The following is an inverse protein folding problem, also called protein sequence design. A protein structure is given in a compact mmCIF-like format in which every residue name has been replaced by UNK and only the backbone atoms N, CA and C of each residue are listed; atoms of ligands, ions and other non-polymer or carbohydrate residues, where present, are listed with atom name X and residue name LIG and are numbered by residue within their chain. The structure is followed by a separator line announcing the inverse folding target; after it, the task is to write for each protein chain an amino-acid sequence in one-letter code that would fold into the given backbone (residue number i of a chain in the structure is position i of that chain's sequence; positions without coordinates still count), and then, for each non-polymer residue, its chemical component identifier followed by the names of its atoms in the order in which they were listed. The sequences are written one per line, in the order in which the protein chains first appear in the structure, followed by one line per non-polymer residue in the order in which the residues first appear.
data_IF_637151265064
#
_entry.id   IF_637151265064
#
_cell.length_a   1.000
_cell.length_b   1.000
_cell.length_c   1.000
_cell.angle_alpha   90.00
_cell.angle_beta   90.00
_cell.angle_gamma   90.00
#
_symmetry.space_group_name_H-M   'P 1'
#
loop_
_entity.id
_entity.type
_entity.pdbx_description
1 polymer ?
#
# COMPACT_ATOMS: atom_id res chain seq x y z
N UNK A 1 55.82 -15.85 -2.75
CA UNK A 1 55.06 -15.42 -1.76
C UNK A 1 54.91 -16.10 -0.44
N UNK A 2 55.47 -15.66 0.79
CA UNK A 2 55.98 -16.37 1.95
C UNK A 2 54.18 -16.74 2.25
N UNK A 3 54.05 -18.00 3.21
CA UNK A 3 52.72 -18.22 3.33
C UNK A 3 52.22 -17.52 4.95
N UNK A 4 53.26 -16.98 5.60
CA UNK A 4 52.76 -16.06 6.44
C UNK A 4 51.96 -14.56 5.78
N UNK A 5 52.56 -14.24 4.96
CA UNK A 5 51.95 -12.99 4.01
C UNK A 5 50.39 -13.40 3.42
N UNK A 6 50.24 -14.48 3.03
CA UNK A 6 48.98 -14.87 2.58
C UNK A 6 48.06 -15.45 3.90
N UNK A 7 48.55 -15.76 4.98
CA UNK A 7 47.87 -15.89 5.82
C UNK A 7 47.34 -14.52 7.12
N UNK A 8 48.23 -13.49 7.07
CA UNK A 8 47.97 -12.10 7.14
C UNK A 8 47.00 -11.36 6.09
N UNK A 9 47.23 -11.95 4.92
CA UNK A 9 46.27 -11.21 3.75
C UNK A 9 44.65 -11.57 3.77
N UNK A 10 44.31 -12.94 4.71
CA UNK A 10 43.18 -13.47 4.82
C UNK A 10 42.69 -13.04 6.01
N UNK A 11 43.53 -12.63 7.13
CA UNK A 11 43.13 -12.57 7.97
C UNK A 11 42.58 -11.35 8.06
N UNK A 12 42.96 -9.95 7.65
CA UNK A 12 42.75 -8.98 7.53
C UNK A 12 41.32 -8.93 6.80
N UNK A 13 41.37 -9.42 5.86
CA UNK A 13 40.35 -9.63 5.12
C UNK A 13 38.79 -10.14 5.66
N UNK A 14 39.06 -10.94 6.31
CA UNK A 14 37.92 -11.68 7.45
C UNK A 14 37.35 -10.34 8.59
N UNK A 15 38.85 -9.52 9.32
CA UNK A 15 38.39 -8.25 9.91
C UNK A 15 37.56 -7.49 9.03
N UNK A 16 38.00 -7.10 8.11
CA UNK A 16 37.37 -6.01 7.04
C UNK A 16 36.29 -6.33 7.03
N UNK A 17 35.73 -7.72 6.70
CA UNK A 17 34.15 -8.20 6.60
C UNK A 17 33.03 -8.38 7.58
N UNK A 18 33.99 -8.31 8.87
CA UNK A 18 33.19 -8.04 10.03
C UNK A 18 33.23 -6.68 10.73
N UNK A 19 34.32 -6.10 10.40
CA UNK A 19 33.80 -4.40 10.39
C UNK A 19 32.62 -3.91 9.35
N UNK A 20 32.45 -4.47 8.11
CA UNK A 20 31.45 -3.81 7.39
C UNK A 20 30.10 -4.38 7.35
N UNK A 21 30.11 -5.70 8.27
CA UNK A 21 29.33 -6.25 9.10
C UNK A 21 28.48 -5.48 10.42
N UNK A 22 28.94 -4.97 10.64
CA UNK A 22 28.96 -4.11 11.91
C UNK A 22 28.71 -3.04 12.00
N UNK A 23 29.18 -2.36 10.96
CA UNK A 23 28.59 -1.04 10.15
C UNK A 23 26.98 -0.85 9.74
N UNK A 24 27.12 -1.97 8.80
CA UNK A 24 25.92 -1.94 8.67
C UNK A 24 24.82 -1.82 9.31
N UNK A 25 25.11 -3.23 10.06
CA UNK A 25 24.17 -3.28 11.29
C UNK A 25 24.09 -2.70 12.31
N UNK A 26 25.10 -2.12 12.28
CA UNK A 26 25.02 -1.25 13.72
C UNK A 26 24.95 0.12 13.40
N UNK A 27 24.68 0.55 12.43
CA UNK A 27 24.73 2.37 12.19
C UNK A 27 23.91 2.40 10.75
N UNK A 28 23.79 1.29 9.93
CA UNK A 28 23.09 1.48 8.60
C UNK A 28 21.50 1.51 8.81
N UNK A 29 21.84 0.47 8.69
CA UNK A 29 20.16 -0.64 9.12
C UNK A 29 19.39 0.26 10.51
N UNK A 30 19.74 0.61 11.28
CA UNK A 30 19.23 1.57 12.26
C UNK A 30 18.34 2.61 11.32
N UNK A 31 19.45 3.36 11.00
CA UNK A 31 19.18 5.16 10.23
C UNK A 31 18.58 4.77 9.31
N UNK A 32 18.45 3.34 8.30
CA UNK A 32 17.82 3.36 7.02
C UNK A 32 16.40 2.73 8.06
N UNK A 33 15.72 1.87 8.54
CA UNK A 33 14.90 1.93 9.04
C UNK A 33 14.12 3.15 9.51
N UNK A 34 14.94 3.96 10.63
CA UNK A 34 14.20 4.83 10.95
C UNK A 34 13.92 6.54 9.98
N UNK A 35 14.58 5.98 8.81
CA UNK A 35 14.29 6.91 7.53
C UNK A 35 13.27 6.69 6.76
N UNK A 36 12.99 4.88 6.63
CA UNK A 36 11.97 4.61 5.99
C UNK A 36 10.54 4.55 6.85
N UNK A 37 10.73 4.62 8.24
CA UNK A 37 9.29 4.69 8.98
C UNK A 37 8.98 6.08 9.10
N UNK A 38 9.37 7.18 9.04
CA UNK A 38 9.74 8.86 8.95
C UNK A 38 8.58 9.05 7.65
N UNK A 39 9.12 8.31 6.53
CA UNK A 39 9.03 9.07 5.27
C UNK A 39 8.19 7.89 5.14
N UNK A 40 7.89 6.79 5.61
CA UNK A 40 6.43 6.00 5.43
C UNK A 40 5.31 6.74 5.96
N UNK A 41 5.53 7.30 7.22
CA UNK A 41 4.46 7.74 7.82
C UNK A 41 4.02 9.09 7.41
N UNK A 42 4.81 10.01 7.35
CA UNK A 42 4.97 11.14 6.34
C UNK A 42 3.74 10.96 4.93
N UNK A 43 4.38 10.45 4.06
CA UNK A 43 3.55 9.85 3.24
C UNK A 43 1.98 9.53 3.40
N UNK A 44 1.68 8.64 4.72
CA UNK A 44 -0.20 8.25 5.17
C UNK A 44 -0.59 9.74 6.26
N UNK A 45 0.16 10.37 6.23
CA UNK A 45 -0.43 11.18 6.80
C UNK A 45 -1.07 12.08 5.68
N UNK A 46 0.13 12.59 4.98
CA UNK A 46 -0.47 12.90 3.84
C UNK A 46 -1.69 12.46 2.96
N UNK A 47 -1.07 11.41 2.81
CA UNK A 47 -2.41 10.75 2.06
C UNK A 47 -3.85 10.31 3.01
N UNK A 48 -3.82 10.80 4.51
CA UNK A 48 -5.17 10.61 5.10
C UNK A 48 -5.67 11.87 4.70
N UNK A 49 -4.67 13.32 5.29
CA UNK A 49 -5.42 15.01 5.26
C UNK A 49 -5.98 14.75 3.98
N UNK A 50 -5.71 14.35 3.03
CA UNK A 50 -5.98 14.99 1.38
C UNK A 50 -7.45 13.94 1.22
N UNK A 51 -7.54 12.52 1.74
CA UNK A 51 -8.47 11.86 1.51
C UNK A 51 -9.46 11.42 3.06
N UNK A 52 -9.12 12.03 4.07
CA UNK A 52 -10.09 11.68 5.25
C UNK A 52 -11.68 11.80 5.08
N UNK A 53 -12.07 13.15 4.15
CA UNK A 53 -12.87 13.11 4.18
C UNK A 53 -13.93 12.55 2.98
N UNK A 54 -13.31 12.32 2.30
CA UNK A 54 -14.01 11.01 1.25
C UNK A 54 -14.07 9.85 1.54
N UNK A 55 -13.39 9.06 2.38
CA UNK A 55 -12.95 7.59 3.15
C UNK A 55 -13.60 7.64 4.51
N UNK A 56 -13.98 8.61 4.97
CA UNK A 56 -14.52 8.57 6.57
C UNK A 56 -16.15 7.97 6.81
N UNK A 57 -17.10 8.26 5.39
CA UNK A 57 -18.32 7.54 5.64
C UNK A 57 -18.26 5.80 5.76
N UNK A 58 -16.92 5.30 5.08
CA UNK A 58 -16.71 4.14 5.23
C UNK A 58 -16.12 3.03 6.43
N UNK A 59 -15.44 4.11 7.25
CA UNK A 59 -14.94 3.40 7.95
C UNK A 59 -15.51 2.63 8.90
N UNK A 60 -16.66 3.21 9.60
CA UNK A 60 -17.59 1.93 10.51
C UNK A 60 -17.97 1.27 9.72
N UNK A 61 -18.50 1.41 8.49
CA UNK A 61 -18.77 0.14 8.08
C UNK A 61 -17.90 -1.24 7.65
N UNK A 62 -16.34 -0.53 7.60
CA UNK A 62 -15.84 -1.65 7.30
C UNK A 62 -14.90 -1.91 8.30
N UNK A 63 -15.29 -1.26 9.70
CA UNK A 63 -15.19 -2.13 10.64
C UNK A 63 -15.65 -3.18 11.41
N UNK A 64 -16.85 -3.05 10.94
CA UNK A 64 -17.83 -3.75 11.35
C UNK A 64 -17.58 -5.15 10.52
N UNK A 65 -16.75 -5.38 9.42
CA UNK A 65 -16.43 -6.82 8.45
C UNK A 65 -14.96 -6.96 8.50
N UNK A 66 -13.96 -6.06 8.98
CA UNK A 66 -12.52 -6.26 8.93
C UNK A 66 -12.57 -6.34 10.70
N UNK A 67 -13.08 -5.76 11.24
CA UNK A 67 -12.88 -5.73 12.87
C UNK A 67 -12.39 -4.12 13.43
N UNK A 68 -12.53 -4.04 14.61
CA UNK A 68 -12.28 -2.68 15.13
C UNK A 68 -10.58 -2.00 14.91
N UNK A 69 -9.59 -2.96 14.68
CA UNK A 69 -8.40 -2.09 14.62
C UNK A 69 -8.50 -2.33 13.17
N UNK A 70 -8.93 -2.36 11.88
CA UNK A 70 -8.78 -1.94 10.29
C UNK A 70 -8.52 -0.70 10.52
N UNK A 71 -7.85 -0.10 9.91
CA UNK A 71 -7.61 1.67 9.13
C UNK A 71 -7.49 1.42 7.74
N UNK A 72 -8.32 2.19 7.57
CA UNK A 72 -8.80 2.44 6.16
C UNK A 72 -8.03 3.25 5.11
N UNK A 73 -7.22 3.84 6.09
CA UNK A 73 -6.59 4.87 5.61
C UNK A 73 -5.27 4.23 5.23
N UNK A 74 -4.71 3.80 6.17
CA UNK A 74 -3.68 2.85 5.62
C UNK A 74 -3.51 1.96 5.10
N UNK A 75 -4.55 1.05 4.68
CA UNK A 75 -5.05 0.03 4.13
C UNK A 75 -5.14 0.58 2.95
N UNK A 76 -5.57 1.59 2.56
CA UNK A 76 -5.70 2.03 1.51
C UNK A 76 -4.48 2.85 0.35
N UNK A 77 -3.72 3.99 1.59
CA UNK A 77 -2.60 4.11 0.73
C UNK A 77 -1.35 2.91 0.15
N UNK A 78 -1.74 1.87 1.64
CA UNK A 78 -0.52 0.64 1.00
C UNK A 78 -0.77 0.17 -0.01
N UNK A 79 -2.24 0.05 -0.43
CA UNK A 79 -2.57 -0.79 -1.67
C UNK A 79 -2.55 0.28 -2.87
N UNK A 80 -2.86 1.60 -2.63
CA UNK A 80 -2.66 2.45 -3.88
C UNK A 80 -0.78 2.52 -4.05
N UNK A 81 -0.29 2.58 -3.22
CA UNK A 81 0.99 2.80 -3.33
C UNK A 81 2.04 1.45 -4.06
N UNK A 82 1.34 0.62 -4.56
CA UNK A 82 1.56 -0.70 -4.83
C UNK A 82 1.39 -0.51 -6.33
N UNK A 83 0.46 0.32 -6.49
CA UNK A 83 -0.17 0.66 -8.32
C UNK A 83 0.57 1.84 -8.74
N UNK A 84 0.67 2.14 -9.85
CA UNK A 84 0.58 3.45 -10.85
C UNK A 84 -0.59 3.95 -11.31
N UNK A 85 -1.19 4.07 -10.60
CA UNK A 85 -3.19 4.85 -10.57
C UNK A 85 -2.52 6.11 -10.26
N UNK A 86 -3.35 7.65 -10.51
CA UNK A 86 -3.71 8.44 -10.42
C UNK A 86 -4.33 8.43 -8.84
N UNK A 87 -3.95 8.88 -7.98
CA UNK A 87 -4.32 8.63 -6.33
C UNK A 87 -5.58 9.26 -5.99
N UNK A 88 -6.07 9.94 -6.81
CA UNK A 88 -7.88 10.62 -6.82
C UNK A 88 -8.27 9.63 -7.37
N UNK A 89 -7.85 9.08 -8.93
CA UNK A 89 -8.82 8.21 -9.37
C UNK A 89 -9.14 6.65 -8.63
N UNK A 90 -8.00 6.39 -8.22
CA UNK A 90 -7.59 5.04 -7.43
C UNK A 90 -8.77 5.23 -6.19
N UNK A 91 -8.82 6.19 -5.50
CA UNK A 91 -9.86 6.76 -4.41
C UNK A 91 -11.45 6.49 -4.83
N UNK A 92 -11.31 7.26 -5.82
CA UNK A 92 -12.69 7.29 -6.56
C UNK A 92 -13.49 5.61 -6.88
N UNK A 93 -12.29 4.61 -7.71
CA UNK A 93 -12.16 3.24 -7.49
C UNK A 93 -12.68 2.71 -6.75
N UNK A 94 -12.05 2.59 -5.46
CA UNK A 94 -12.17 2.21 -4.19
C UNK A 94 -13.52 2.41 -3.63
N UNK A 95 -13.61 3.32 -3.47
CA UNK A 95 -15.59 3.89 -2.80
C UNK A 95 -16.56 3.51 -3.80
N UNK A 96 -15.99 2.93 -4.73
CA UNK A 96 -17.29 2.42 -5.95
C UNK A 96 -17.40 1.04 -5.46
N UNK A 97 -16.15 0.35 -5.32
CA UNK A 97 -16.01 -1.04 -4.94
C UNK A 97 -16.46 -1.26 -3.47
N UNK A 98 -16.37 -0.45 -2.37
CA UNK A 98 -16.75 -0.55 -1.52
C UNK A 98 -18.57 -0.46 -1.61
N UNK A 99 -18.89 0.47 -1.66
CA UNK A 99 -20.65 0.67 -2.33
C UNK A 99 -20.85 -0.66 -2.63
N UNK A 100 -20.26 -1.31 -4.16
CA UNK A 100 -21.19 -2.28 -4.63
C UNK A 100 -20.31 -3.77 -4.05
N UNK A 101 -19.88 -3.45 -2.90
CA UNK A 101 -19.63 -4.35 -2.09
C UNK A 101 -21.16 -4.64 -1.08
N UNK A 102 -20.76 -3.48 -0.06
CA UNK A 102 -21.79 -3.34 0.72
C UNK A 102 -23.26 -3.67 0.58
N UNK A 103 -23.80 -3.09 -0.70
CA UNK A 103 -24.96 -3.00 -1.18
C UNK A 103 -25.63 -4.53 -1.23
N UNK A 104 -24.84 -5.61 -1.37
CA UNK A 104 -25.73 -7.14 -1.16
C UNK A 104 -25.52 -7.60 0.26
N UNK A 105 -24.66 -6.85 0.92
CA UNK A 105 -24.81 -7.25 2.18
C UNK A 105 -26.28 -6.61 2.79
N UNK A 106 -25.66 -5.14 2.55
CA UNK A 106 -27.18 -4.71 2.95
C UNK A 106 -28.60 -4.94 2.83
N UNK A 107 -29.04 -5.95 1.80
CA UNK A 107 -29.96 -6.21 1.23
C UNK A 107 -30.67 -7.32 1.75
N UNK A 108 -29.19 -8.46 2.07
CA UNK A 108 -29.19 -9.54 2.53
C UNK A 108 -29.54 -9.73 4.07
N UNK A 109 -29.27 -8.41 4.97
CA UNK A 109 -29.37 -8.19 5.96
C UNK A 109 -30.54 -7.47 6.30
N UNK A 110 -31.34 -6.62 5.11
CA UNK A 110 -33.05 -5.79 4.95
C UNK A 110 -32.88 -5.00 5.82
N UNK A 111 -31.13 -4.16 5.90
CA UNK A 111 -30.76 -2.95 5.92
C UNK A 111 -31.37 -2.38 4.71
N UNK A 112 -32.06 -1.00 4.84
CA UNK A 112 -32.15 -0.35 3.38
C UNK A 112 -30.84 0.19 3.05
N UNK A 113 -30.79 -0.23 1.96
CA UNK A 113 -29.57 0.61 0.78
C UNK A 113 -28.91 2.20 0.97
N UNK A 114 -30.45 2.47 1.47
CA UNK A 114 -30.39 4.29 1.75
C UNK A 114 -29.59 4.45 3.07
N UNK A 115 -29.62 3.76 3.87
CA UNK A 115 -29.01 3.82 5.32
C UNK A 115 -27.59 3.17 5.17
N UNK A 116 -27.41 2.65 4.53
CA UNK A 116 -25.44 1.92 4.25
C UNK A 116 -25.05 3.19 2.96
N UNK A 117 -25.89 3.98 2.28
CA UNK A 117 -25.70 4.54 1.00
C UNK A 117 -25.88 6.09 1.59
N UNK A 118 -25.87 6.47 2.51
CA UNK A 118 -25.88 7.74 2.36
C UNK A 118 -25.17 8.92 1.78
N UNK A 119 -26.38 8.91 0.51
CA UNK A 119 -25.45 10.18 -0.51
C UNK A 119 -25.23 11.11 0.26
N UNK A 120 -23.60 11.58 0.13
CA UNK A 120 -23.36 12.44 0.09
C UNK A 120 -23.26 13.42 -1.40
N UNK A 121 -24.53 13.75 -1.77
CA UNK A 121 -23.84 14.27 -3.08
C UNK A 121 -23.43 15.62 -2.84
N UNK A 122 -22.18 15.74 -2.89
CA UNK A 122 -20.96 17.03 -2.92
C UNK A 122 -21.38 18.33 -4.11
N UNK A 123 -22.61 18.73 -4.10
CA UNK A 123 -22.23 20.03 -4.67
C UNK A 123 -22.22 21.37 -3.52
N UNK A 124 -20.90 21.77 -3.72
CA UNK A 124 -20.45 23.19 -3.06
C UNK A 124 -20.33 22.80 -1.65
N UNK A 125 -20.37 21.94 -0.73
CA UNK A 125 -19.54 21.71 0.46
C UNK A 125 -20.35 22.04 1.14
N UNK A 126 -21.62 21.86 1.40
CA UNK A 126 -22.91 21.70 2.46
C UNK A 126 -23.33 20.54 2.98
N UNK A 127 -23.16 19.79 3.76
CA UNK A 127 -24.31 18.52 4.24
C UNK A 127 -25.06 19.20 5.17
N UNK A 128 -26.35 18.53 4.45
CA UNK A 128 -27.82 18.86 5.33
C UNK A 128 -28.78 17.83 5.46
N UNK A 129 -28.83 17.01 6.36
CA UNK A 129 -29.47 15.83 7.26
C UNK A 129 -30.96 16.18 6.72
N UNK A 130 -31.20 14.91 6.47
CA UNK A 130 -32.51 14.83 6.60
C UNK A 130 -33.40 13.22 6.82
N UNK A 131 -34.06 13.29 7.59
CA UNK A 131 -34.86 12.34 8.34
C UNK A 131 -35.98 10.94 7.27
N UNK A 132 -35.57 9.88 7.84
CA UNK A 132 -36.27 8.45 7.06
C UNK A 132 -37.55 8.71 7.34
N UNK A 133 -38.26 8.26 6.19
CA UNK A 133 -39.34 7.45 6.47
C UNK A 133 -39.96 6.46 5.61
N UNK A 134 -40.27 4.90 6.75
CA UNK A 134 -40.41 3.94 5.81
C UNK A 134 -41.29 3.44 5.29
N UNK A 135 -41.39 3.02 4.11
CA UNK A 135 -42.13 1.83 3.98
C UNK A 135 -41.81 0.73 2.99
N UNK A 136 -41.93 -0.73 2.72
CA UNK A 136 -41.20 -1.50 2.16
C UNK A 136 -42.23 -2.23 0.80
N UNK A 137 -41.40 -2.23 -0.23
CA UNK A 137 -42.45 -3.02 -1.44
C UNK A 137 -41.43 -4.09 -1.89
N UNK A 138 -42.01 -5.26 -2.23
CA UNK A 138 -41.55 -6.67 -2.94
C UNK A 138 -40.55 -7.00 -4.06
N UNK A 139 -39.85 -7.96 -4.36
CA UNK A 139 -39.71 -8.56 -5.75
C UNK A 139 -38.83 -8.18 -6.30
N UNK A 140 -37.88 -9.10 -6.68
CA UNK A 140 -38.06 -10.40 -7.22
C UNK A 140 -37.18 -10.80 -8.64
N UNK A 141 -36.70 -11.94 -8.89
CA UNK A 141 -35.99 -12.80 -9.46
C UNK A 141 -35.46 -11.66 -11.11
N UNK A 142 -34.71 -12.66 -12.05
CA UNK A 142 -33.96 -13.59 -11.88
C UNK A 142 -32.51 -13.29 -13.04
N UNK A 143 -31.25 -14.02 -12.94
CA UNK A 143 -31.00 -15.18 -13.76
C UNK A 143 -29.97 -13.96 -14.82
N UNK A 144 -28.45 -14.58 -15.21
CA UNK A 144 -27.92 -15.06 -17.00
C UNK A 144 -26.50 -15.04 -16.58
N UNK A 145 -25.90 -16.27 -16.84
CA UNK A 145 -24.29 -16.75 -16.87
C UNK A 145 -24.19 -15.95 -18.58
N UNK A 146 -22.95 -15.92 -18.77
CA UNK A 146 -21.68 -17.29 -18.95
C UNK A 146 -20.47 -16.33 -19.71
N UNK A 147 -19.56 -17.53 -19.31
CA UNK A 147 -18.06 -17.36 -19.62
C UNK A 147 -17.43 -16.44 -20.65
N UNK A 148 -16.18 -16.25 -20.40
CA UNK A 148 -14.80 -16.84 -21.85
C UNK A 148 -13.57 -16.48 -20.94
N UNK A 149 -13.11 -17.42 -20.51
CA UNK A 149 -11.39 -17.34 -20.53
C UNK A 149 -10.68 -17.54 -21.71
N UNK A 150 -9.56 -17.20 -21.80
CA UNK A 150 -8.08 -17.24 -23.01
C UNK A 150 -7.39 -17.40 -22.40
N UNK A 151 -5.98 -18.21 -22.44
CA UNK A 151 -4.81 -18.03 -21.81
C UNK A 151 -3.56 -18.00 -22.59
N UNK A 152 -2.72 -16.94 -22.10
CA UNK A 152 -1.54 -17.29 -22.39
C UNK A 152 -0.96 -16.49 -23.97
N UNK A 153 0.46 -15.99 -23.67
CA UNK A 153 1.97 -16.59 -23.07
C UNK A 153 2.61 -15.55 -22.25
N UNK A 154 3.58 -15.99 -21.61
CA UNK A 154 4.67 -15.61 -20.90
C UNK A 154 5.55 -15.03 -21.94
N UNK A 155 6.44 -14.33 -21.76
CA UNK A 155 7.46 -13.80 -21.66
C UNK A 155 9.27 -14.27 -21.17
N UNK A 156 9.57 -15.11 -21.30
CA UNK A 156 11.19 -15.27 -21.45
C UNK A 156 12.00 -14.20 -21.06
N UNK A 157 12.73 -14.04 -19.84
CA UNK A 157 14.19 -13.77 -19.91
C UNK A 157 14.72 -12.96 -19.66
N UNK A 158 14.85 -12.19 -17.98
CA UNK A 158 15.88 -10.90 -17.78
C UNK A 158 16.77 -11.66 -16.93
N UNK A 159 18.11 -11.81 -17.46
CA UNK A 159 19.35 -12.03 -16.52
C UNK A 159 19.20 -11.82 -14.87
N UNK A 160 19.02 -12.90 -14.41
CA UNK A 160 19.15 -12.28 -12.90
C UNK A 160 20.65 -11.66 -12.69
N UNK A 161 20.81 -10.33 -12.29
CA UNK A 161 22.07 -10.05 -11.70
C UNK A 161 21.80 -11.32 -10.50
N UNK A 162 23.37 -11.18 -9.90
CA UNK A 162 22.95 -12.30 -8.75
C UNK A 162 22.84 -10.92 -7.37
N UNK A 163 22.42 -11.74 -6.40
CA UNK A 163 21.51 -10.27 -5.34
C UNK A 163 23.08 -9.52 -4.74
N UNK A 164 24.19 -10.29 -4.77
CA UNK A 164 25.20 -9.47 -4.46
C UNK A 164 25.81 -8.50 -5.49
N UNK A 165 25.55 -8.72 -7.30
CA UNK A 165 26.03 -8.06 -7.71
C UNK A 165 24.55 -6.61 -8.12
N UNK A 166 23.59 -6.84 -7.10
CA UNK A 166 22.41 -5.91 -7.22
C UNK A 166 22.83 -4.67 -6.21
N UNK A 167 23.20 -5.36 -4.97
CA UNK A 167 23.52 -4.87 -3.59
C UNK A 167 25.15 -3.93 -4.36
N UNK A 168 25.86 -4.53 -4.78
CA UNK A 168 26.95 -3.90 -4.78
C UNK A 168 26.77 -2.65 -5.81
N UNK A 169 26.20 -2.18 -6.91
CA UNK A 169 24.99 -1.30 -7.88
C UNK A 169 24.89 -0.37 -6.44
N UNK A 170 23.86 -0.69 -6.14
CA UNK A 170 23.13 0.20 -5.42
C UNK A 170 23.86 0.74 -4.26
N UNK A 171 25.45 -0.16 -3.46
CA UNK A 171 25.71 0.80 -3.15
C UNK A 171 26.92 1.67 -3.69
N UNK A 172 27.77 1.31 -5.07
CA UNK A 172 28.07 2.23 -5.66
C UNK A 172 26.97 3.70 -5.99
N UNK A 173 25.82 3.50 -6.45
CA UNK A 173 25.24 4.39 -6.55
C UNK A 173 24.71 5.44 -5.24
N UNK A 174 24.52 4.80 -4.17
CA UNK A 174 24.11 5.91 -2.74
C UNK A 174 25.63 6.28 -2.71
N UNK A 175 26.43 5.86 -2.66
CA UNK A 175 27.98 6.54 -2.67
C UNK A 175 27.98 7.61 -3.78
N UNK A 176 27.89 7.83 -4.61
CA UNK A 176 28.17 8.48 -5.71
C UNK A 176 27.32 9.69 -5.59
N UNK A 177 25.63 9.55 -5.14
CA UNK A 177 24.92 10.40 -4.30
C UNK A 177 25.13 11.24 -3.72
N UNK A 178 25.59 10.63 -2.61
CA UNK A 178 26.27 11.59 -1.35
C UNK A 178 27.77 12.15 -1.64
N UNK A 179 28.13 11.90 -2.78
CA UNK A 179 29.37 12.73 -3.48
C UNK A 179 29.49 13.77 -3.64
N UNK A 180 28.19 13.90 -4.50
CA UNK A 180 27.90 14.55 -5.72
C UNK A 180 27.18 15.85 -4.28
N UNK A 181 26.48 15.53 -3.32
CA UNK A 181 25.36 16.39 -2.41
C UNK A 181 26.93 17.36 -1.67
N UNK A 182 28.24 17.27 -1.66
CA UNK A 182 29.46 17.66 -0.99
C UNK A 182 30.00 18.90 -1.91
N UNK A 183 29.55 19.35 -3.17
CA UNK A 183 29.74 20.18 -3.78
C UNK A 183 29.12 21.50 -3.94
#
# INVERSE_FOLDING_TARGET
MDEELLNEIKSLRAELDELKDLVHKGIIEPIEKDYNDRKYKEATDIWTERYKDKLAPYVDKLKATEGDDFDLMKASYDAWNETDADSDEWVDALIKSIEESLEPLAKAFGVPTEELNATVEIENGEVTDVQADTEPEEGGEEVAEEEATEEEPAPEGEEELSEEEAFQRDLDEAYNKMKEKRY
#
